data_IF_607549132903
#
_entry.id   IF_607549132903
#
_cell.length_a   1.000
_cell.length_b   1.000
_cell.length_c   1.000
_cell.angle_alpha   90.00
_cell.angle_beta   90.00
_cell.angle_gamma   90.00
#
_symmetry.space_group_name_H-M   'P 1'
#
loop_
_entity.id
_entity.type
_entity.pdbx_description
1 polymer ?
#
# COMPACT_ATOMS: atom_id res chain seq x y z
N UNK A 1 -52.85 3.42 55.39
CA UNK A 1 -52.22 2.29 55.20
C UNK A 1 -51.68 2.74 53.89
N UNK A 2 -50.37 2.59 53.33
CA UNK A 2 -49.01 1.95 53.48
C UNK A 2 -49.73 1.23 51.34
N UNK A 3 -48.92 1.50 50.69
CA UNK A 3 -48.33 1.03 49.82
C UNK A 3 -47.93 -0.45 49.28
N UNK A 4 -48.17 -0.39 48.02
CA UNK A 4 -46.89 -0.68 47.06
C UNK A 4 -47.59 -1.46 45.51
N UNK A 5 -46.68 -1.09 45.11
CA UNK A 5 -46.58 -1.65 43.36
C UNK A 5 -46.49 -3.21 43.50
N UNK A 6 -46.69 -3.55 42.06
CA UNK A 6 -46.46 -4.94 41.54
C UNK A 6 -47.28 -4.84 40.17
N UNK A 7 -46.06 -4.67 38.85
CA UNK A 7 -45.33 -5.79 38.49
C UNK A 7 -45.43 -6.56 37.23
N UNK A 8 -44.99 -6.88 36.49
CA UNK A 8 -44.87 -7.33 35.15
C UNK A 8 -46.14 -7.47 33.88
N UNK A 9 -45.23 -6.30 32.83
CA UNK A 9 -44.19 -6.86 31.80
C UNK A 9 -44.72 -8.27 31.13
N UNK A 10 -45.43 -8.09 29.95
CA UNK A 10 -44.77 -8.81 28.88
C UNK A 10 -44.75 -8.06 27.83
N UNK A 11 -43.96 -7.38 26.79
CA UNK A 11 -44.04 -6.49 25.70
C UNK A 11 -43.59 -7.74 24.71
N UNK A 12 -44.65 -7.39 23.52
CA UNK A 12 -44.92 -7.96 22.36
C UNK A 12 -43.85 -7.13 21.60
N UNK A 13 -42.45 -7.78 21.31
CA UNK A 13 -41.55 -7.29 20.73
C UNK A 13 -41.88 -7.62 19.23
N UNK A 14 -42.51 -6.43 18.78
CA UNK A 14 -42.47 -6.43 16.78
C UNK A 14 -41.57 -6.64 15.52
N UNK A 15 -41.11 -7.31 15.40
CA UNK A 15 -40.47 -7.86 14.29
C UNK A 15 -39.93 -6.76 13.00
N UNK A 16 -39.13 -6.13 13.80
CA UNK A 16 -39.26 -4.98 11.99
C UNK A 16 -37.41 -5.49 11.99
N UNK A 17 -37.40 -6.04 10.19
CA UNK A 17 -36.33 -6.24 9.24
C UNK A 17 -36.03 -5.02 9.28
N UNK A 18 -34.52 -5.25 9.48
CA UNK A 18 -33.77 -4.84 7.86
C UNK A 18 -32.70 -5.36 7.40
N UNK A 19 -32.72 -6.31 6.32
CA UNK A 19 -31.35 -6.33 5.80
C UNK A 19 -30.08 -6.08 6.00
N UNK A 20 -29.33 -6.47 6.70
CA UNK A 20 -27.74 -6.05 6.81
C UNK A 20 -27.33 -6.28 5.45
N UNK A 21 -27.21 -5.48 4.46
CA UNK A 21 -26.45 -5.45 3.59
C UNK A 21 -25.07 -4.83 3.68
N UNK A 22 -23.96 -6.10 3.70
CA UNK A 22 -22.44 -5.77 4.33
C UNK A 22 -21.97 -5.06 3.03
N UNK A 23 -22.28 -3.74 3.07
CA UNK A 23 -21.48 -2.47 2.29
C UNK A 23 -19.95 -2.84 2.40
N UNK A 24 -19.48 -3.92 1.45
CA UNK A 24 -17.47 -4.06 1.17
C UNK A 24 -17.28 -2.36 1.30
N UNK A 25 -16.67 -1.93 2.49
CA UNK A 25 -16.04 -0.68 2.30
C UNK A 25 -14.62 -0.87 1.51
N UNK A 26 -14.71 -1.10 0.10
CA UNK A 26 -13.82 -0.60 -0.95
C UNK A 26 -12.38 0.04 0.16
N UNK A 27 -11.51 -0.29 -0.27
CA UNK A 27 -10.45 0.86 0.71
C UNK A 27 -10.49 2.12 -0.46
N UNK A 28 -10.35 3.31 -0.14
CA UNK A 28 -10.33 4.84 -0.61
C UNK A 28 -9.35 4.35 -1.74
N UNK A 29 -10.05 4.16 -3.01
CA UNK A 29 -9.13 4.38 -4.78
C UNK A 29 -8.57 5.22 -4.13
N UNK A 30 -6.96 4.69 -4.10
CA UNK A 30 -5.85 5.96 -4.52
C UNK A 30 -6.60 7.16 -5.53
N UNK A 31 -5.95 7.78 -5.50
CA UNK A 31 -6.06 8.82 -6.23
C UNK A 31 -5.35 8.47 -7.74
N UNK A 32 -5.76 8.33 -8.86
CA UNK A 32 -5.06 8.46 -10.01
C UNK A 32 -4.18 9.17 -10.11
N UNK A 33 -2.78 8.42 -9.59
CA UNK A 33 -1.37 9.88 -9.93
C UNK A 33 -1.51 9.85 -11.05
N UNK A 34 -1.32 11.26 -11.69
CA UNK A 34 -1.16 11.49 -13.37
C UNK A 34 0.11 10.67 -13.33
N UNK A 35 0.31 10.38 -15.03
CA UNK A 35 1.12 9.91 -15.41
C UNK A 35 2.05 10.91 -15.19
N UNK A 36 3.82 10.31 -14.71
CA UNK A 36 4.93 11.63 -14.17
C UNK A 36 5.62 11.80 -15.74
N UNK A 37 5.94 12.50 -16.07
CA UNK A 37 6.36 13.31 -17.25
C UNK A 37 7.53 11.78 -17.53
N UNK A 38 7.87 11.55 -18.99
CA UNK A 38 8.76 10.43 -19.10
C UNK A 38 10.18 10.91 -18.96
N UNK A 39 10.77 9.91 -18.19
CA UNK A 39 12.31 10.40 -17.20
C UNK A 39 13.21 10.45 -18.78
N UNK A 40 14.05 11.29 -18.87
CA UNK A 40 15.45 11.64 -19.84
C UNK A 40 16.24 10.26 -19.89
N UNK A 41 16.29 9.98 -21.36
CA UNK A 41 16.95 8.66 -21.84
C UNK A 41 18.26 9.02 -21.61
N UNK A 42 19.12 8.71 -20.77
CA UNK A 42 20.57 8.88 -20.89
C UNK A 42 21.19 7.97 -19.41
N UNK A 43 22.30 6.97 -19.90
CA UNK A 43 22.71 6.23 -19.38
C UNK A 43 23.85 6.35 -18.31
N UNK A 44 23.06 6.42 -16.51
CA UNK A 44 23.82 6.79 -15.76
C UNK A 44 24.71 6.23 -15.69
N UNK A 45 25.95 5.83 -15.68
CA UNK A 45 27.22 5.27 -15.30
C UNK A 45 27.08 5.71 -13.96
N UNK A 46 26.90 5.05 -12.84
CA UNK A 46 26.78 5.12 -11.40
C UNK A 46 26.30 3.98 -10.90
N UNK A 47 26.21 3.89 -9.63
CA UNK A 47 25.78 2.45 -8.86
C UNK A 47 24.31 2.18 -9.10
N UNK A 48 23.67 1.04 -9.73
CA UNK A 48 22.12 0.85 -9.75
C UNK A 48 21.61 1.64 -8.74
N UNK A 49 20.72 2.74 -8.69
CA UNK A 49 20.23 3.66 -7.55
C UNK A 49 18.62 3.40 -8.37
N UNK A 50 18.07 2.72 -7.00
CA UNK A 50 16.14 3.38 -7.35
C UNK A 50 16.17 3.87 -5.75
N UNK A 51 15.62 5.08 -6.80
CA UNK A 51 15.60 6.29 -5.87
C UNK A 51 13.66 6.37 -5.59
N UNK A 52 13.88 6.73 -4.48
CA UNK A 52 12.15 6.97 -4.14
C UNK A 52 11.93 8.47 -4.98
N UNK A 53 10.82 8.79 -5.29
CA UNK A 53 10.37 9.91 -6.15
C UNK A 53 9.49 11.19 -5.43
N UNK A 54 9.07 10.95 -4.50
CA UNK A 54 8.45 11.99 -3.56
C UNK A 54 7.20 11.98 -3.48
N UNK A 55 6.61 11.07 -3.95
CA UNK A 55 5.16 10.99 -4.61
C UNK A 55 4.18 9.75 -4.48
N UNK A 56 5.39 8.85 -3.30
CA UNK A 56 5.12 7.17 -3.57
C UNK A 56 5.65 6.53 -4.28
N UNK A 57 6.22 6.67 -5.16
CA UNK A 57 6.85 5.21 -5.99
C UNK A 57 8.53 5.66 -6.39
N UNK A 58 9.05 4.60 -7.00
CA UNK A 58 10.33 4.87 -7.50
C UNK A 58 10.79 4.69 -8.57
N UNK A 59 12.25 5.69 -9.00
CA UNK A 59 12.94 5.81 -10.21
C UNK A 59 13.66 4.77 -10.43
N UNK A 60 13.67 3.64 -11.15
CA UNK A 60 14.69 2.85 -11.42
C UNK A 60 15.66 3.18 -12.32
N UNK A 61 16.23 2.35 -12.65
CA UNK A 61 18.10 2.95 -12.87
C UNK A 61 18.25 3.01 -14.45
N UNK A 62 16.66 2.23 -14.87
CA UNK A 62 15.98 2.88 -16.43
C UNK A 62 16.12 4.18 -16.38
N UNK A 63 15.32 4.85 -15.22
CA UNK A 63 14.34 5.90 -15.65
C UNK A 63 13.15 5.59 -14.92
N UNK A 64 12.78 4.44 -15.22
CA UNK A 64 10.82 4.35 -15.68
C UNK A 64 10.47 4.56 -13.98
N UNK A 65 9.63 5.23 -14.05
CA UNK A 65 8.81 5.30 -12.72
C UNK A 65 8.28 3.81 -12.46
N UNK A 66 7.65 3.60 -11.38
CA UNK A 66 6.58 2.41 -10.61
C UNK A 66 5.99 2.86 -9.26
N UNK A 67 5.24 2.40 -9.07
CA UNK A 67 4.30 3.06 -7.74
C UNK A 67 4.57 1.81 -6.74
N UNK A 68 5.18 2.38 -5.43
CA UNK A 68 5.49 1.95 -4.13
C UNK A 68 4.34 1.10 -3.39
N UNK A 69 4.38 0.32 -3.30
CA UNK A 69 3.48 -0.85 -2.34
C UNK A 69 2.85 -0.09 -0.88
N UNK A 70 2.39 -0.18 -0.34
CA UNK A 70 2.01 0.25 1.10
C UNK A 70 2.89 -0.31 1.93
N UNK A 71 3.40 -1.79 1.59
CA UNK A 71 4.23 -2.58 2.79
C UNK A 71 5.55 -1.98 2.35
N UNK A 72 5.96 -0.96 1.64
CA UNK A 72 7.31 -0.56 1.39
C UNK A 72 8.16 -1.27 0.29
N UNK A 73 7.69 -1.70 -0.51
CA UNK A 73 7.57 -2.80 -1.81
C UNK A 73 7.32 -1.81 -2.70
N UNK A 74 7.69 -2.53 -4.05
CA UNK A 74 7.14 -2.07 -5.35
C UNK A 74 7.05 -3.01 -6.77
N UNK A 75 6.60 -3.11 -7.54
CA UNK A 75 6.35 -4.11 -8.79
C UNK A 75 6.60 -3.51 -10.14
N UNK A 76 7.81 -4.15 -10.23
CA UNK A 76 8.20 -3.76 -11.57
C UNK A 76 7.34 -3.50 -12.82
N UNK A 77 8.16 -3.56 -13.86
CA UNK A 77 6.95 -2.94 -15.36
C UNK A 77 6.85 -4.99 -15.69
N UNK A 78 8.32 -5.51 -15.26
CA UNK A 78 7.67 -7.16 -15.83
C UNK A 78 6.40 -7.33 -15.00
N UNK A 79 6.11 -7.01 -14.14
CA UNK A 79 4.93 -7.65 -12.58
C UNK A 79 5.23 -8.67 -11.58
N UNK A 80 6.47 -8.40 -12.10
CA UNK A 80 6.83 -9.09 -10.64
C UNK A 80 7.23 -7.77 -9.44
N UNK A 81 6.61 -8.48 -8.37
CA UNK A 81 7.03 -8.05 -6.84
C UNK A 81 8.47 -7.78 -6.28
N UNK A 82 8.55 -6.89 -5.65
CA UNK A 82 9.89 -6.37 -5.16
C UNK A 82 9.21 -6.01 -3.45
N UNK A 83 9.50 -6.79 -2.82
CA UNK A 83 9.65 -6.83 -1.27
C UNK A 83 10.89 -6.55 -0.38
N UNK A 84 10.77 -5.73 0.71
CA UNK A 84 11.70 -5.46 1.66
C UNK A 84 12.13 -7.13 2.27
N UNK A 85 12.88 -7.24 2.37
CA UNK A 85 13.52 -8.11 2.99
C UNK A 85 13.71 -8.47 3.90
N UNK A 86 13.36 -7.62 5.21
CA UNK A 86 13.24 -7.16 6.46
C UNK A 86 15.09 -6.62 7.30
N UNK A 87 16.03 -6.78 6.59
CA UNK A 87 17.19 -6.86 6.49
C UNK A 87 17.75 -5.66 6.04
N UNK A 88 16.69 -4.20 5.90
CA UNK A 88 17.05 -3.25 5.90
C UNK A 88 17.76 -3.03 3.92
N UNK A 89 17.15 -3.79 2.92
CA UNK A 89 17.17 -4.14 1.56
C UNK A 89 16.08 -4.60 0.95
N UNK A 90 15.94 -4.61 -0.33
CA UNK A 90 14.84 -5.64 -0.95
C UNK A 90 16.07 -6.62 -2.29
N UNK A 91 15.19 -7.40 -2.44
CA UNK A 91 15.93 -8.28 -4.00
C UNK A 91 14.81 -8.57 -4.55
N UNK A 92 15.80 -8.21 -5.76
CA UNK A 92 15.20 -8.25 -7.11
C UNK A 92 15.01 -9.62 -7.44
N UNK A 93 14.02 -10.02 -8.41
CA UNK A 93 13.77 -11.18 -9.31
C UNK A 93 14.70 -12.05 -9.76
N UNK A 94 16.03 -11.28 -10.26
CA UNK A 94 17.49 -11.58 -10.74
C UNK A 94 17.70 -12.22 -9.80
N UNK A 95 17.93 -12.17 -7.99
CA UNK A 95 18.42 -12.57 -7.17
C UNK A 95 19.97 -11.51 -6.59
N UNK A 96 19.58 -10.24 -7.77
CA UNK A 96 20.59 -9.36 -6.68
C UNK A 96 19.59 -8.63 -5.16
N UNK A 97 20.36 -8.66 -4.53
CA UNK A 97 20.07 -7.56 -3.26
C UNK A 97 20.74 -6.35 -3.10
N UNK A 98 19.84 -5.45 -3.68
CA UNK A 98 19.52 -3.63 -3.05
C UNK A 98 19.76 -3.10 -1.72
N UNK A 99 20.86 -2.61 -1.11
CA UNK A 99 20.47 -2.32 0.30
C UNK A 99 19.84 -1.11 0.40
N UNK A 100 19.33 -0.60 1.57
CA UNK A 100 18.47 1.22 1.75
C UNK A 100 19.73 1.88 1.47
N UNK A 101 19.85 3.35 1.12
CA UNK A 101 20.73 4.00 0.99
C UNK A 101 20.00 5.29 1.66
N UNK A 102 19.56 4.79 2.93
CA UNK A 102 18.53 5.94 4.56
C UNK A 102 18.29 6.77 3.86
N UNK A 103 17.84 6.97 2.55
CA UNK A 103 16.53 7.90 2.60
C UNK A 103 16.02 7.73 1.45
N UNK A 104 15.35 6.24 1.77
CA UNK A 104 14.03 5.70 1.16
C UNK A 104 14.33 5.12 -0.12
N UNK A 105 15.73 4.97 -0.83
CA UNK A 105 16.15 4.43 -1.70
C UNK A 105 16.50 2.81 -1.80
N UNK A 106 17.11 2.98 -2.36
CA UNK A 106 17.97 1.39 -2.66
C UNK A 106 19.53 1.46 -3.67
N UNK A 107 20.46 1.16 -3.12
CA UNK A 107 21.54 0.91 -3.85
C UNK A 107 21.94 -0.73 -4.20
N UNK A 108 21.62 -0.89 -5.61
CA UNK A 108 22.60 -2.20 -5.86
C UNK A 108 23.63 -2.82 -6.74
N UNK A 109 24.06 -3.84 -6.62
CA UNK A 109 25.62 -3.90 -6.80
C UNK A 109 26.21 -3.97 -8.50
#
# INVERSE_FOLDING_TARGET
>A
MRIVMLGLVAASLAACVPSSTRVAVAPPAAPPVAPAPPPATGPIAGPKKIAYDGAGGYILPDGTRVPGDAGGGFTLPNGAKVAPDGKGGVVLPNGAHCASDGVQGFVCP
#
